data_IF_912707527731
#
_entry.id   IF_912707527731
#
_cell.length_a   1.000
_cell.length_b   1.000
_cell.length_c   1.000
_cell.angle_alpha   90.00
_cell.angle_beta   90.00
_cell.angle_gamma   90.00
#
_symmetry.space_group_name_H-M   'P 1'
#
loop_
_entity.id
_entity.type
_entity.pdbx_description
1 polymer ?
#
# COMPACT_ATOMS: atom_id res chain seq x y z
N UNK A 1 -2.38 23.39 53.83
CA UNK A 1 -0.98 23.74 53.51
C UNK A 1 -0.32 22.82 51.89
N UNK A 2 -0.46 23.44 51.06
CA UNK A 2 0.71 23.59 49.86
C UNK A 2 0.22 21.92 49.12
N UNK A 3 -0.54 21.87 47.87
CA UNK A 3 0.15 22.39 46.86
C UNK A 3 -1.04 22.05 45.73
N UNK A 4 -0.81 23.37 45.08
CA UNK A 4 -1.58 23.91 43.74
C UNK A 4 -1.32 23.45 42.69
N UNK A 5 -1.87 23.83 41.40
CA UNK A 5 -1.62 23.80 39.93
C UNK A 5 -0.57 23.16 39.35
N UNK A 6 -1.30 22.55 38.06
CA UNK A 6 -1.19 22.04 36.63
C UNK A 6 -1.83 21.37 35.84
N UNK A 7 -2.89 21.11 35.30
CA UNK A 7 -3.53 20.60 34.51
C UNK A 7 -3.40 21.47 33.26
N UNK A 8 -2.95 21.75 32.44
CA UNK A 8 -2.40 22.49 31.22
C UNK A 8 -3.93 22.78 30.52
N UNK A 9 -4.45 23.64 30.18
CA UNK A 9 -5.55 24.21 29.85
C UNK A 9 -5.75 24.10 28.49
N UNK A 10 -4.81 23.11 27.91
CA UNK A 10 -4.46 23.44 26.27
C UNK A 10 -6.04 23.18 25.52
N UNK A 11 -6.66 23.10 26.10
CA UNK A 11 -8.35 22.23 25.38
C UNK A 11 -9.25 23.30 24.92
N UNK A 12 -9.41 24.40 25.71
CA UNK A 12 -10.32 25.37 25.62
C UNK A 12 -9.94 27.03 25.12
N UNK A 13 -9.65 27.16 23.86
CA UNK A 13 -9.20 28.12 23.74
C UNK A 13 -9.52 28.54 21.76
N UNK A 14 -10.85 28.82 21.58
CA UNK A 14 -11.10 29.20 20.32
C UNK A 14 -10.18 30.33 19.16
N UNK A 15 -9.88 29.70 18.58
CA UNK A 15 -8.95 30.98 17.12
C UNK A 15 -9.53 30.03 16.14
N UNK A 16 -10.19 30.97 15.48
CA UNK A 16 -10.50 31.07 14.07
C UNK A 16 -9.97 29.79 13.19
N UNK A 17 -10.53 29.51 12.33
CA UNK A 17 -10.92 28.95 11.03
C UNK A 17 -10.62 29.45 9.99
N UNK A 18 -10.18 30.75 10.20
CA UNK A 18 -9.98 31.75 9.02
C UNK A 18 -8.38 32.33 9.01
N UNK A 19 -7.22 32.06 9.87
CA UNK A 19 -6.26 32.92 10.19
C UNK A 19 -4.96 31.44 9.12
N UNK A 20 -5.50 30.55 8.85
CA UNK A 20 -5.24 29.32 8.14
C UNK A 20 -5.01 29.49 5.86
N UNK A 21 -6.16 30.46 6.22
CA UNK A 21 -6.24 31.21 4.50
C UNK A 21 -5.54 32.24 4.48
N UNK A 22 -5.06 32.84 5.03
CA UNK A 22 -4.86 34.09 4.56
C UNK A 22 -3.47 34.05 4.53
N UNK A 23 -2.34 33.37 4.89
CA UNK A 23 -1.29 33.59 4.28
C UNK A 23 -1.09 32.30 3.34
N UNK A 24 -2.37 32.61 1.99
CA UNK A 24 -2.05 32.39 0.63
C UNK A 24 -2.28 33.47 -0.43
N UNK A 25 -1.95 34.91 0.28
CA UNK A 25 -2.77 36.22 -0.18
C UNK A 25 -1.02 36.47 -0.62
N UNK A 26 -0.88 36.12 -2.00
CA UNK A 26 0.72 37.16 -2.54
C UNK A 26 1.39 35.77 -3.22
N UNK A 27 1.21 34.66 -3.82
CA UNK A 27 2.04 34.18 -4.64
C UNK A 27 1.16 33.95 -6.49
N UNK A 28 1.25 35.19 -6.63
CA UNK A 28 0.70 35.41 -8.15
C UNK A 28 2.14 34.76 -8.97
N UNK A 29 1.96 33.55 -8.80
CA UNK A 29 2.88 32.38 -9.49
C UNK A 29 2.47 32.41 -10.82
N UNK A 30 2.93 33.36 -11.75
CA UNK A 30 3.20 33.59 -13.16
C UNK A 30 3.74 31.89 -13.64
N UNK A 31 3.18 30.41 -13.82
CA UNK A 31 3.27 29.54 -14.01
C UNK A 31 3.18 29.42 -15.03
N UNK A 32 4.64 30.07 -15.46
CA UNK A 32 5.29 29.91 -17.28
C UNK A 32 5.83 28.60 -17.56
N UNK A 33 5.44 28.16 -18.68
CA UNK A 33 5.27 26.79 -19.18
C UNK A 33 6.73 26.59 -19.24
N UNK A 34 7.69 27.05 -18.95
CA UNK A 34 8.74 27.31 -18.38
C UNK A 34 9.57 26.26 -16.97
N UNK A 35 9.23 26.04 -16.20
CA UNK A 35 9.08 25.57 -15.05
C UNK A 35 8.48 23.94 -15.51
N UNK A 36 7.43 24.21 -16.27
CA UNK A 36 7.49 22.69 -16.69
C UNK A 36 8.32 21.75 -17.63
N UNK A 37 8.44 22.60 -18.35
CA UNK A 37 9.62 21.99 -19.13
C UNK A 37 10.98 21.82 -18.70
N UNK A 38 11.68 22.57 -17.49
CA UNK A 38 12.79 21.97 -17.05
C UNK A 38 12.26 20.88 -15.96
N UNK A 39 11.37 21.13 -15.21
CA UNK A 39 10.93 19.51 -14.96
C UNK A 39 10.82 18.23 -15.76
N UNK A 40 9.82 18.30 -17.24
CA UNK A 40 9.80 17.05 -17.76
C UNK A 40 11.23 16.94 -18.13
N UNK A 41 12.57 18.07 -18.66
CA UNK A 41 14.02 17.37 -18.67
C UNK A 41 14.57 16.66 -18.04
N UNK A 42 13.99 17.36 -16.82
CA UNK A 42 14.45 16.37 -15.50
C UNK A 42 13.89 14.25 -15.48
N UNK A 43 13.09 14.53 -15.82
CA UNK A 43 12.50 12.99 -15.95
C UNK A 43 12.85 12.21 -17.17
N UNK A 44 13.03 13.41 -18.32
CA UNK A 44 13.60 12.25 -19.58
C UNK A 44 15.17 12.15 -19.16
N UNK A 45 15.70 13.14 -18.38
CA UNK A 45 17.16 12.44 -18.46
C UNK A 45 17.42 11.35 -17.15
N UNK A 46 16.57 11.22 -15.95
CA UNK A 46 16.57 10.18 -15.21
C UNK A 46 16.11 8.53 -16.44
N UNK A 47 15.03 9.07 -17.17
CA UNK A 47 14.78 7.92 -18.05
C UNK A 47 15.97 7.45 -18.85
N UNK A 48 16.49 8.49 -19.11
CA UNK A 48 17.88 7.68 -20.36
C UNK A 48 18.63 7.20 -19.74
N UNK A 49 19.22 7.78 -18.21
CA UNK A 49 19.76 7.62 -17.05
C UNK A 49 19.77 5.82 -17.00
N UNK A 50 18.63 5.58 -16.77
CA UNK A 50 17.38 4.43 -16.31
C UNK A 50 18.16 3.08 -17.28
N UNK A 51 17.98 3.66 -18.70
CA UNK A 51 17.83 3.04 -19.59
C UNK A 51 19.33 2.50 -20.36
N UNK A 52 20.57 3.46 -20.09
CA UNK A 52 21.79 3.50 -20.00
C UNK A 52 22.23 2.07 -19.12
N UNK A 53 21.62 2.60 -18.11
CA UNK A 53 22.17 1.13 -16.64
C UNK A 53 22.13 -0.02 -16.58
N UNK A 54 20.89 -0.43 -17.89
CA UNK A 54 20.54 -1.80 -18.93
C UNK A 54 19.68 -2.61 -17.78
N UNK A 55 18.93 -2.24 -16.71
CA UNK A 55 18.62 -3.28 -15.85
C UNK A 55 17.99 -4.01 -16.22
N UNK A 56 17.67 -4.60 -17.18
CA UNK A 56 16.62 -5.08 -18.73
C UNK A 56 15.09 -5.55 -17.57
N UNK A 57 14.70 -3.85 -16.73
CA UNK A 57 13.44 -4.10 -16.04
C UNK A 57 12.46 -2.78 -16.98
N UNK A 58 13.18 -2.39 -18.30
CA UNK A 58 12.43 -1.68 -18.41
C UNK A 58 10.86 -2.45 -19.69
N UNK A 59 10.92 -3.89 -19.94
CA UNK A 59 9.71 -3.83 -19.95
C UNK A 59 9.13 -4.82 -18.86
N UNK A 60 8.83 -5.25 -17.81
CA UNK A 60 8.92 -5.64 -16.84
C UNK A 60 7.87 -4.01 -16.11
N UNK A 61 8.82 -3.21 -16.25
CA UNK A 61 7.86 -1.71 -15.97
C UNK A 61 6.79 -1.07 -17.14
N UNK A 62 7.31 -1.21 -17.91
CA UNK A 62 6.18 -1.19 -18.99
C UNK A 62 4.99 -1.64 -18.90
N UNK A 63 4.91 -3.43 -19.04
CA UNK A 63 3.96 -4.16 -18.96
C UNK A 63 3.23 -3.55 -17.84
N UNK A 64 3.73 -3.18 -16.12
CA UNK A 64 3.11 -3.39 -15.47
C UNK A 64 2.68 -1.56 -15.50
N UNK A 65 3.27 -0.38 -16.13
CA UNK A 65 2.61 0.91 -16.33
C UNK A 65 1.33 0.38 -17.30
N UNK A 66 1.58 -0.09 -18.34
CA UNK A 66 0.19 -0.27 -19.20
C UNK A 66 -0.97 -1.02 -18.31
N UNK A 67 -0.65 -2.23 -17.78
CA UNK A 67 -1.66 -2.98 -16.52
C UNK A 67 -2.31 -1.89 -15.73
N UNK A 68 -1.46 -1.33 -14.88
CA UNK A 68 -1.94 0.11 -13.87
C UNK A 68 -2.83 1.09 -14.51
N UNK A 69 -2.24 1.33 -15.76
CA UNK A 69 -3.39 2.81 -16.49
C UNK A 69 -4.57 1.90 -16.66
N UNK A 70 -4.55 0.35 -17.45
CA UNK A 70 -5.78 -0.17 -17.81
C UNK A 70 -6.86 -0.78 -16.91
N UNK A 71 -5.98 -0.79 -15.38
CA UNK A 71 -6.90 -1.28 -14.18
C UNK A 71 -7.64 -0.03 -13.68
N UNK A 72 -6.75 1.10 -13.51
CA UNK A 72 -7.24 2.65 -13.54
C UNK A 72 -8.29 2.78 -14.34
N UNK A 73 -8.07 3.09 -15.53
CA UNK A 73 -9.15 3.36 -16.34
C UNK A 73 -10.45 2.33 -16.43
N UNK A 74 -10.31 0.78 -16.25
CA UNK A 74 -11.20 0.03 -15.60
C UNK A 74 -12.47 0.44 -14.72
N UNK A 75 -11.16 0.77 -13.35
CA UNK A 75 -12.16 1.04 -12.26
C UNK A 75 -12.96 2.30 -12.24
N UNK A 76 -12.63 3.29 -12.68
CA UNK A 76 -13.15 4.58 -13.54
C UNK A 76 -14.01 4.37 -13.86
N UNK A 77 -14.48 3.62 -14.60
CA UNK A 77 -15.70 3.37 -15.67
C UNK A 77 -16.98 2.35 -14.66
N UNK A 78 -16.09 1.63 -13.87
CA UNK A 78 -17.01 0.86 -13.02
C UNK A 78 -17.51 1.79 -11.95
N UNK A 79 -16.83 2.78 -11.22
CA UNK A 79 -17.52 3.48 -10.09
C UNK A 79 -18.34 4.12 -10.76
N UNK A 80 -18.94 4.75 -12.36
CA UNK A 80 -20.37 5.80 -12.22
C UNK A 80 -21.27 4.81 -12.29
N UNK A 81 -21.23 3.54 -12.86
CA UNK A 81 -22.04 2.43 -12.19
C UNK A 81 -22.73 1.87 -10.73
N UNK A 82 -21.56 2.00 -10.26
CA UNK A 82 -21.30 1.74 -8.70
C UNK A 82 -22.52 3.04 -7.81
N UNK A 83 -21.80 4.11 -8.25
CA UNK A 83 -22.54 5.28 -7.38
C UNK A 83 -23.41 5.73 -7.89
N UNK A 84 -24.36 5.00 -8.57
CA UNK A 84 -25.45 5.21 -9.28
C UNK A 84 -26.69 4.18 -8.64
N UNK A 85 -26.13 2.50 -8.27
CA UNK A 85 -26.86 2.00 -7.60
C UNK A 85 -26.73 2.14 -6.01
N UNK A 86 -26.38 2.86 -5.55
CA UNK A 86 -26.46 3.17 -3.75
C UNK A 86 -26.72 1.80 -3.17
N UNK A 87 -26.03 0.52 -3.14
CA UNK A 87 -26.13 -0.85 -3.20
C UNK A 87 -25.53 -1.11 -2.10
N UNK A 88 -25.40 -1.46 -1.35
CA UNK A 88 -24.28 -2.61 -0.01
C UNK A 88 -23.28 -3.74 -0.90
N UNK A 89 -24.21 -4.42 -1.36
CA UNK A 89 -23.97 -5.56 -2.05
C UNK A 89 -22.58 -5.51 -3.09
N UNK A 90 -23.04 -4.61 -3.99
CA UNK A 90 -22.15 -3.42 -5.37
C UNK A 90 -20.71 -2.77 -4.24
N UNK A 91 -20.77 -2.67 -3.68
CA UNK A 91 -19.32 -1.72 -3.04
C UNK A 91 -18.96 -3.16 -1.96
N UNK A 92 -19.70 -4.24 -1.70
CA UNK A 92 -18.97 -5.16 -1.48
C UNK A 92 -17.64 -5.93 -2.41
N UNK A 93 -18.89 -6.50 -3.64
CA UNK A 93 -18.55 -7.06 -4.62
C UNK A 93 -16.97 -6.57 -5.02
N UNK A 94 -17.40 -4.84 -5.15
CA UNK A 94 -15.81 -4.12 -5.65
C UNK A 94 -14.96 -4.15 -5.37
N UNK A 95 -15.01 -3.91 -3.53
CA UNK A 95 -13.62 -4.64 -3.14
C UNK A 95 -12.92 -6.06 -3.21
N UNK A 96 -13.93 -6.78 -3.31
CA UNK A 96 -13.64 -7.76 -3.85
C UNK A 96 -13.04 -8.61 -5.02
N UNK A 97 -13.64 -7.51 -6.07
CA UNK A 97 -12.60 -7.75 -7.18
C UNK A 97 -11.24 -7.36 -7.41
N UNK A 98 -11.27 -5.83 -6.46
CA UNK A 98 -9.68 -5.07 -5.98
C UNK A 98 -8.92 -6.10 -5.39
N UNK A 99 -9.53 -6.57 -4.70
CA UNK A 99 -8.67 -7.22 -3.87
C UNK A 99 -7.75 -8.87 -4.92
N UNK A 100 -9.12 -9.64 -5.44
CA UNK A 100 -9.21 -10.32 -6.17
C UNK A 100 -7.36 -10.24 -7.82
N UNK A 101 -8.33 -8.64 -8.51
CA UNK A 101 -7.07 -8.27 -9.01
C UNK A 101 -5.66 -8.02 -8.93
N UNK A 102 -5.76 -7.35 -7.32
CA UNK A 102 -4.28 -6.89 -6.86
C UNK A 102 -3.82 -8.52 -6.44
N UNK A 103 -4.24 -9.28 -5.86
CA UNK A 103 -3.52 -10.74 -5.44
C UNK A 103 -3.39 -11.47 -6.31
N UNK A 104 -4.03 -11.56 -7.68
CA UNK A 104 -3.42 -11.86 -9.06
C UNK A 104 -2.10 -11.59 -9.63
N UNK A 105 -2.28 -9.95 -9.24
CA UNK A 105 -1.02 -9.02 -9.58
C UNK A 105 0.23 -9.64 -8.61
N UNK A 106 0.13 -10.22 -7.45
CA UNK A 106 1.46 -10.07 -7.12
C UNK A 106 1.75 -11.61 -7.25
N UNK A 107 0.77 -12.72 -7.83
CA UNK A 107 1.26 -13.62 -7.77
C UNK A 107 1.83 -14.16 -9.18
N UNK A 108 1.25 -13.22 -10.29
CA UNK A 108 1.95 -13.10 -11.73
C UNK A 108 3.13 -12.89 -11.82
N UNK A 109 3.33 -11.38 -11.67
CA UNK A 109 4.09 -9.98 -11.36
C UNK A 109 5.68 -10.89 -10.70
N UNK A 110 5.42 -11.13 -9.45
CA UNK A 110 6.54 -10.49 -8.29
C UNK A 110 6.74 -12.20 -8.01
N UNK A 111 6.53 -13.55 -8.18
CA UNK A 111 6.96 -14.54 -7.98
C UNK A 111 7.44 -15.11 -9.10
N UNK A 112 8.86 -15.13 -9.13
CA UNK A 112 9.62 -16.10 -10.36
C UNK A 112 9.95 -17.24 -9.99
N UNK A 113 9.59 -17.88 -8.76
CA UNK A 113 9.04 -19.46 -7.99
C UNK A 113 8.20 -19.31 -7.64
N UNK A 114 7.04 -20.54 -7.74
CA UNK A 114 6.08 -21.04 -7.74
C UNK A 114 5.91 -21.91 -6.61
N UNK A 115 5.26 -21.92 -5.82
CA UNK A 115 4.91 -23.33 -4.98
C UNK A 115 3.00 -22.99 -4.77
N UNK A 116 2.97 -24.17 -5.17
CA UNK A 116 1.86 -24.62 -5.32
C UNK A 116 1.30 -24.40 -3.99
N UNK A 117 -0.08 -22.87 -3.94
CA UNK A 117 -0.73 -22.85 -2.49
C UNK A 117 -0.60 -21.65 -2.51
N UNK A 118 0.25 -20.60 -2.76
CA UNK A 118 0.49 -19.68 -2.59
C UNK A 118 -0.11 -18.58 -2.93
N UNK A 119 -1.14 -18.24 -3.75
CA UNK A 119 -1.72 -17.56 -4.17
C UNK A 119 -3.07 -17.40 -3.32
N UNK A 120 -3.23 -18.79 -2.54
CA UNK A 120 -4.70 -18.81 -1.44
C UNK A 120 -4.23 -18.18 -0.33
N UNK A 121 -3.20 -18.08 0.47
CA UNK A 121 -2.35 -17.59 1.08
C UNK A 121 -1.95 -16.04 1.13
N UNK A 122 -1.80 -15.74 0.00
CA UNK A 122 -1.54 -14.52 0.06
C UNK A 122 -2.65 -13.51 0.06
N UNK A 123 -4.23 -13.86 -1.09
CA UNK A 123 -4.98 -13.82 -1.16
C UNK A 123 -5.96 -13.69 -0.05
N UNK A 124 -5.45 -14.73 0.54
CA UNK A 124 -6.48 -15.13 2.18
C UNK A 124 -6.14 -14.15 3.20
N UNK A 125 -4.45 -14.11 3.15
CA UNK A 125 -3.89 -12.75 4.34
C UNK A 125 -4.55 -11.36 3.42
N UNK A 126 -4.26 -11.15 2.45
CA UNK A 126 -4.57 -9.96 1.88
C UNK A 126 -5.81 -9.38 2.05
N UNK A 127 -6.57 -10.51 1.55
CA UNK A 127 -8.73 -10.05 1.63
C UNK A 127 -8.82 -10.21 3.23
N UNK A 128 -8.18 -10.84 4.32
CA UNK A 128 -8.69 -10.88 5.34
C UNK A 128 -8.19 -9.54 5.87
N UNK A 129 -7.12 -9.16 5.97
CA UNK A 129 -6.55 -7.84 6.73
C UNK A 129 -7.25 -6.87 5.94
N UNK A 130 -7.84 -6.45 4.69
CA UNK A 130 -7.77 -5.47 3.93
C UNK A 130 -9.75 -5.30 4.54
N UNK A 131 -10.56 -6.72 4.65
CA UNK A 131 -11.41 -6.83 4.63
C UNK A 131 -11.74 -6.51 6.62
N UNK A 132 -10.98 -6.67 7.13
CA UNK A 132 -10.87 -6.62 8.80
C UNK A 132 -10.28 -4.85 9.25
N UNK A 133 -9.57 -4.68 8.64
CA UNK A 133 -8.81 -2.56 8.44
C UNK A 133 -10.06 -1.61 8.15
N UNK A 134 -10.54 -2.49 6.60
CA UNK A 134 -11.37 -1.38 5.99
C UNK A 134 -12.74 -1.35 6.82
N UNK A 135 -13.35 -2.66 7.47
CA UNK A 135 -14.60 -2.76 8.25
C UNK A 135 -14.10 -2.22 9.58
N UNK A 136 -13.22 -1.56 10.32
CA UNK A 136 -12.82 -0.95 11.53
C UNK A 136 -12.66 -0.11 11.25
N UNK A 137 -12.06 0.11 10.63
CA UNK A 137 -11.57 1.74 9.92
C UNK A 137 -12.60 2.98 9.09
N UNK A 138 -13.45 1.72 8.47
CA UNK A 138 -14.77 2.75 8.44
C UNK A 138 -15.64 2.50 9.50
N UNK A 139 -16.14 2.37 9.90
CA UNK A 139 -16.82 1.98 11.68
C UNK A 139 -16.13 3.38 12.61
N UNK A 140 -14.74 3.23 12.52
CA UNK A 140 -13.98 4.15 13.50
C UNK A 140 -13.30 5.45 13.12
N UNK A 141 -12.51 5.10 12.08
CA UNK A 141 -11.77 6.57 11.52
C UNK A 141 -12.10 7.62 10.69
N UNK A 142 -13.66 7.06 10.16
CA UNK A 142 -14.32 8.26 9.79
C UNK A 142 -15.26 8.61 10.27
N UNK A 143 -16.14 8.24 11.37
CA UNK A 143 -17.35 9.05 11.52
C UNK A 143 -18.40 9.33 10.48
N UNK A 144 -18.34 8.40 10.00
CA UNK A 144 -19.75 8.56 9.08
C UNK A 144 -20.85 7.20 9.46
N UNK A 145 -21.58 8.30 9.83
CA UNK A 145 -22.94 7.71 10.27
C UNK A 145 -24.27 6.29 9.18
N UNK A 146 -23.04 7.22 7.81
CA UNK A 146 -23.19 6.44 6.64
C UNK A 146 -22.31 5.13 5.68
N UNK A 147 -21.86 3.74 6.43
CA UNK A 147 -20.80 3.45 5.77
C UNK A 147 -20.60 3.60 4.36
N UNK A 148 -21.63 3.74 3.59
CA UNK A 148 -21.31 3.71 1.80
C UNK A 148 -21.12 4.61 1.01
N UNK A 149 -20.77 5.89 1.47
CA UNK A 149 -19.98 6.89 1.00
C UNK A 149 -18.82 6.46 -0.12
N UNK A 150 -18.95 5.87 -1.60
CA UNK A 150 -18.45 5.06 -2.31
C UNK A 150 -16.98 5.80 -2.82
N UNK A 151 -17.23 7.06 -2.64
CA UNK A 151 -16.43 8.43 -3.23
C UNK A 151 -14.89 8.59 -2.13
N UNK A 152 -15.55 7.85 -1.20
CA UNK A 152 -14.19 8.05 -0.38
C UNK A 152 -13.97 6.42 0.48
N UNK A 153 -14.66 5.66 0.36
CA UNK A 153 -14.47 4.28 0.98
C UNK A 153 -13.73 3.50 -0.54
N UNK A 154 -13.71 3.37 -1.74
CA UNK A 154 -13.04 2.59 -2.49
C UNK A 154 -11.63 2.86 -2.59
N UNK A 155 -11.07 4.70 -2.61
CA UNK A 155 -9.72 5.05 -2.88
C UNK A 155 -9.39 4.89 -1.62
N UNK A 156 -9.72 4.66 -0.69
CA UNK A 156 -9.11 4.82 1.05
C UNK A 156 -8.73 3.02 0.99
N UNK A 157 -9.28 1.99 0.46
CA UNK A 157 -8.94 0.77 0.28
C UNK A 157 -8.15 0.45 -1.26
N UNK A 158 -8.08 1.28 -1.66
CA UNK A 158 -7.00 1.00 -3.43
C UNK A 158 -5.88 1.74 -2.45
N UNK A 159 -5.76 2.47 -1.91
CA UNK A 159 -4.34 2.91 -0.94
C UNK A 159 -4.11 1.81 -0.20
N UNK A 160 -4.89 1.42 0.50
CA UNK A 160 -4.84 0.44 1.94
C UNK A 160 -3.93 -0.92 1.23
N UNK A 161 -4.30 -1.42 0.08
CA UNK A 161 -4.39 -2.41 -0.61
C UNK A 161 -3.31 -2.64 -1.14
N UNK A 162 -2.78 -1.25 -2.24
CA UNK A 162 -1.15 -0.78 -2.78
C UNK A 162 0.30 -0.78 -1.93
N UNK A 163 -0.56 0.18 -0.64
CA UNK A 163 0.90 -0.06 0.23
C UNK A 163 0.87 -1.29 0.86
N UNK A 164 -0.12 -2.70 1.35
CA UNK A 164 0.12 -3.50 1.93
C UNK A 164 0.50 -4.83 0.90
N UNK A 165 0.08 -4.66 -0.63
CA UNK A 165 0.62 -5.63 -1.73
C UNK A 165 2.10 -5.14 -1.74
N UNK A 166 2.52 -4.13 -1.84
CA UNK A 166 4.48 -3.52 -2.04
C UNK A 166 4.82 -4.00 -0.76
N UNK A 167 4.85 -4.43 0.50
CA UNK A 167 5.05 -4.80 2.00
C UNK A 167 4.96 -6.61 2.02
N UNK A 168 3.98 -7.08 1.47
CA UNK A 168 3.80 -8.44 1.24
C UNK A 168 4.98 -8.82 0.24
N UNK A 169 4.70 -8.01 -0.65
CA UNK A 169 4.94 -9.15 -1.55
C UNK A 169 7.37 -8.51 -1.44
N UNK A 170 7.43 -7.49 -0.77
CA UNK A 170 8.75 -7.67 -0.39
C UNK A 170 9.16 -8.69 0.46
N UNK A 171 8.24 -9.11 1.66
CA UNK A 171 8.50 -10.14 2.66
C UNK A 171 8.26 -11.42 2.22
N UNK A 172 7.39 -11.78 1.43
CA UNK A 172 7.09 -12.84 0.68
C UNK A 172 8.15 -13.37 -0.28
N UNK A 173 9.08 -12.56 -1.39
CA UNK A 173 9.99 -12.87 -1.63
C UNK A 173 11.63 -12.76 -1.17
N UNK A 174 11.72 -12.03 0.39
CA UNK A 174 12.73 -12.18 1.34
C UNK A 174 12.61 -13.57 1.75
N UNK A 175 11.44 -14.08 2.38
CA UNK A 175 10.96 -15.01 3.02
C UNK A 175 11.43 -16.41 2.29
N UNK A 176 11.17 -16.18 0.66
CA UNK A 176 11.32 -17.46 -0.19
C UNK A 176 12.87 -17.72 -0.37
N UNK A 177 13.40 -16.77 -1.10
CA UNK A 177 15.41 -16.80 -0.93
C UNK A 177 15.97 -16.99 0.48
N UNK A 178 15.34 -16.87 1.28
CA UNK A 178 16.00 -17.10 2.59
C UNK A 178 16.02 -18.46 2.82
N UNK A 179 14.64 -18.97 2.64
CA UNK A 179 14.16 -20.66 2.81
C UNK A 179 15.17 -21.55 1.37
N UNK A 180 15.09 -20.53 0.93
CA UNK A 180 16.38 -21.65 -0.19
C UNK A 180 17.58 -21.43 -0.45
N UNK A 181 18.04 -19.62 0.27
CA UNK A 181 19.79 -19.84 0.74
C UNK A 181 20.09 -20.42 1.95
N UNK A 182 19.45 -20.94 3.01
CA UNK A 182 19.86 -21.36 4.08
C UNK A 182 19.31 -22.53 4.35
N UNK A 183 18.98 -23.52 3.29
CA UNK A 183 18.43 -25.13 3.59
C UNK A 183 19.17 -25.55 4.60
N UNK A 184 20.16 -26.25 4.32
CA UNK A 184 21.30 -26.69 4.80
C UNK A 184 20.89 -26.50 6.42
N UNK A 185 20.97 -24.89 6.93
CA UNK A 185 20.81 -24.68 7.94
C UNK A 185 19.32 -25.29 8.50
N UNK A 186 18.21 -24.88 8.08
CA UNK A 186 17.12 -25.70 8.10
C UNK A 186 17.02 -26.79 8.62
N UNK A 187 17.55 -27.54 7.57
CA UNK A 187 17.58 -29.62 7.86
C UNK A 187 18.54 -29.56 8.84
N UNK A 188 19.31 -28.74 9.08
CA UNK A 188 20.55 -29.20 10.38
C UNK A 188 19.47 -28.91 11.27
N UNK A 189 18.65 -27.72 11.61
CA UNK A 189 17.70 -27.59 12.98
C UNK A 189 16.61 -28.68 13.39
N UNK A 190 16.25 -29.22 12.07
CA UNK A 190 15.11 -30.14 11.95
C UNK A 190 15.73 -31.52 12.10
N UNK A 191 16.49 -32.17 11.81
CA UNK A 191 18.09 -32.84 12.32
C UNK A 191 17.77 -33.34 14.06
N UNK A 192 18.39 -31.83 14.79
CA UNK A 192 18.41 -31.83 15.93
C UNK A 192 17.09 -31.73 16.65
N UNK A 193 15.80 -32.25 15.89
CA UNK A 193 14.38 -32.40 16.44
C UNK A 193 13.82 -30.94 16.82
N UNK A 194 14.43 -29.92 16.28
CA UNK A 194 13.17 -28.54 16.26
C UNK A 194 12.20 -28.68 15.06
N UNK A 195 11.44 -27.71 15.83
CA UNK A 195 9.88 -27.96 15.28
C UNK A 195 9.75 -26.90 14.02
N UNK A 196 8.92 -27.18 12.99
CA UNK A 196 9.22 -26.67 11.59
C UNK A 196 8.70 -24.57 12.09
N UNK A 197 8.26 -24.79 13.05
CA UNK A 197 7.75 -23.00 13.82
C UNK A 197 9.15 -22.55 14.18
N UNK A 198 9.70 -23.11 15.26
CA UNK A 198 11.65 -22.82 15.41
C UNK A 198 12.38 -22.47 14.48
N UNK A 199 12.47 -23.55 13.49
CA UNK A 199 13.25 -23.20 12.42
C UNK A 199 13.14 -22.18 11.62
N UNK A 200 11.79 -21.83 11.49
CA UNK A 200 11.10 -21.19 10.59
C UNK A 200 10.91 -19.42 10.44
N UNK A 201 10.85 -19.61 12.58
CA UNK A 201 10.68 -18.49 13.40
C UNK A 201 11.71 -16.98 12.63
N UNK A 202 13.12 -17.30 12.57
CA UNK A 202 13.90 -16.46 12.35
C UNK A 202 13.92 -15.32 10.79
N UNK A 203 13.42 -16.29 10.04
CA UNK A 203 13.55 -15.79 8.62
C UNK A 203 12.17 -15.21 8.79
N UNK A 204 10.82 -15.78 9.03
CA UNK A 204 9.69 -14.79 9.62
C UNK A 204 9.82 -13.38 9.83
N UNK A 205 10.80 -13.43 11.06
CA UNK A 205 10.93 -12.10 12.16
C UNK A 205 11.59 -11.02 10.80
N UNK A 206 12.51 -11.40 10.34
CA UNK A 206 13.64 -10.42 9.30
C UNK A 206 12.46 -10.31 7.96
N UNK A 207 12.16 -10.98 7.33
CA UNK A 207 11.42 -10.75 6.57
C UNK A 207 10.11 -10.06 6.68
N UNK A 208 9.40 -9.90 7.50
CA UNK A 208 8.51 -8.63 8.07
C UNK A 208 8.85 -7.14 8.77
N UNK A 209 10.09 -7.66 8.95
CA UNK A 209 11.06 -6.39 9.67
C UNK A 209 11.08 -5.58 8.17
N UNK A 210 11.74 -6.16 7.33
CA UNK A 210 12.27 -5.92 5.81
C UNK A 210 10.73 -5.24 4.75
N UNK A 211 9.68 -6.12 5.22
CA UNK A 211 8.55 -5.79 4.21
C UNK A 211 8.34 -4.10 4.93
N UNK A 212 8.36 -4.05 6.27
CA UNK A 212 8.25 -2.86 7.12
C UNK A 212 8.25 -1.34 6.42
N UNK A 213 9.82 -1.58 6.30
CA UNK A 213 10.74 -0.49 6.19
C UNK A 213 10.15 0.26 4.80
N UNK A 214 9.77 0.09 3.91
CA UNK A 214 9.03 1.12 3.28
C UNK A 214 8.29 2.19 3.74
N UNK A 215 7.46 1.62 4.61
CA UNK A 215 6.49 2.00 5.49
C UNK A 215 7.53 3.08 6.54
N UNK A 216 7.92 2.66 7.66
CA UNK A 216 9.18 3.37 7.81
C UNK A 216 9.67 4.54 7.45
N UNK A 217 10.37 4.16 5.74
CA UNK A 217 11.14 5.35 5.52
C UNK A 217 10.17 6.02 4.90
N UNK A 218 8.93 6.20 4.37
CA UNK A 218 7.83 7.06 4.08
C UNK A 218 7.54 8.06 5.07
N UNK A 219 7.70 7.74 6.49
CA UNK A 219 7.58 8.44 7.47
C UNK A 219 8.22 9.57 7.85
N UNK A 220 9.13 9.21 7.36
CA UNK A 220 10.50 10.59 7.27
C UNK A 220 10.56 11.10 6.88
#
# INVERSE_FOLDING_TARGET
MIFGTNVPSFFYGASTNSDCYQETGGVESTLHWYHVGIASTFIIINGIISIWLGLHLEASLFVSSVRCVVQLTLMGLVLEDVFKADNPFIVLAMIFILVFLGANEIVLHKSKRRHSGMFISVLLSLGLSTLVIGTIGSRYALDQKEFWNPRIFIPTMGMLLGNGMSAIAVGTSYALNQFSEQKEKLELYLSFGASRWEAGRPVAVEAIRLAMLPTINSMR
#
